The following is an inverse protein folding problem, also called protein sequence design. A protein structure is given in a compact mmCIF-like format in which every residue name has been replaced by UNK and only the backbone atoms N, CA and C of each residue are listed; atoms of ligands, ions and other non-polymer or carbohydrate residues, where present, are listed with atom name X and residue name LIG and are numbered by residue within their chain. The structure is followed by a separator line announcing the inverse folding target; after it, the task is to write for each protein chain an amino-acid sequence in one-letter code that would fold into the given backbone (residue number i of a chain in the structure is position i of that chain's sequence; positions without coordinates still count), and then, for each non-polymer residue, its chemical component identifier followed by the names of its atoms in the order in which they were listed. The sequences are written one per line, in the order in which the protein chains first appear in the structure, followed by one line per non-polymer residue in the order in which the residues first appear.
data_IF_543023395790
#
_entry.id   IF_543023395790
#
_cell.length_a   1.000
_cell.length_b   1.000
_cell.length_c   1.000
_cell.angle_alpha   90.00
_cell.angle_beta   90.00
_cell.angle_gamma   90.00
#
_symmetry.space_group_name_H-M   'P 1'
#
loop_
_entity.id
_entity.type
_entity.pdbx_description
1 polymer ?
#
# COMPACT_ATOMS: atom_id res chain seq x y z
N UNK A 1 -2.53 -44.27 8.84
CA UNK A 1 -3.32 -43.04 8.18
C UNK A 1 -2.35 -41.51 8.42
N UNK A 2 -2.31 -41.78 10.15
CA UNK A 2 -1.28 -40.55 10.22
C UNK A 2 -0.07 -40.01 9.90
N UNK A 3 0.39 -41.23 8.88
CA UNK A 3 1.88 -41.18 8.36
C UNK A 3 1.99 -40.70 6.95
N UNK A 4 0.58 -41.11 6.43
CA UNK A 4 0.39 -40.17 4.92
C UNK A 4 0.45 -39.01 4.79
N UNK A 5 -0.68 -38.47 5.58
CA UNK A 5 -1.21 -37.01 5.73
C UNK A 5 0.33 -35.95 6.33
N UNK A 6 0.99 -36.40 7.13
CA UNK A 6 2.45 -35.68 7.54
C UNK A 6 2.87 -35.81 6.83
N UNK A 7 3.05 -36.69 5.46
CA UNK A 7 4.15 -36.58 4.37
C UNK A 7 3.49 -35.03 3.69
N UNK A 8 2.20 -35.61 3.13
CA UNK A 8 2.19 -34.00 2.45
C UNK A 8 2.18 -32.96 3.03
N UNK A 9 1.92 -32.70 4.41
CA UNK A 9 2.15 -31.42 5.04
C UNK A 9 3.89 -31.25 4.91
N UNK A 10 4.27 -31.97 4.80
CA UNK A 10 6.00 -31.69 4.58
C UNK A 10 6.56 -30.97 3.85
N UNK A 11 6.10 -31.67 2.27
CA UNK A 11 6.24 -31.28 0.76
C UNK A 11 5.56 -29.94 0.92
N UNK A 12 4.51 -29.53 1.48
CA UNK A 12 3.59 -28.34 1.41
C UNK A 12 4.55 -27.01 2.12
N UNK A 13 4.83 -27.41 2.86
CA UNK A 13 5.62 -26.22 3.85
C UNK A 13 6.80 -25.78 3.59
N UNK A 14 7.39 -27.34 2.60
CA UNK A 14 9.13 -26.96 1.82
C UNK A 14 8.83 -25.99 0.71
N UNK A 15 7.33 -26.11 -0.13
CA UNK A 15 7.40 -25.11 -1.40
C UNK A 15 6.90 -24.09 -0.88
N UNK A 16 6.55 -23.79 0.13
CA UNK A 16 6.05 -22.44 1.08
C UNK A 16 7.26 -21.64 1.61
N UNK A 17 8.16 -22.67 2.22
CA UNK A 17 9.51 -22.11 2.97
C UNK A 17 10.24 -21.59 1.49
N UNK A 18 10.24 -22.17 0.39
CA UNK A 18 11.12 -21.79 -0.92
C UNK A 18 10.71 -20.72 -1.30
N UNK A 19 9.16 -20.00 -1.33
CA UNK A 19 8.59 -19.43 -2.00
C UNK A 19 9.01 -18.40 -0.68
N UNK A 20 8.97 -18.07 0.14
CA UNK A 20 8.97 -16.90 1.30
C UNK A 20 10.79 -16.61 1.26
N UNK A 21 12.01 -18.02 0.97
CA UNK A 21 12.81 -17.65 0.74
C UNK A 21 13.23 -16.96 -0.57
N UNK A 22 13.11 -17.61 -1.16
CA UNK A 22 12.76 -16.20 -2.52
C UNK A 22 12.86 -15.09 -2.55
N UNK A 23 11.39 -14.62 -1.88
CA UNK A 23 11.40 -12.95 -1.74
C UNK A 23 11.99 -12.07 -0.55
N UNK A 24 12.75 -13.21 0.38
CA UNK A 24 13.69 -12.47 1.54
C UNK A 24 15.27 -12.43 1.58
N UNK A 25 14.92 -13.28 0.55
CA UNK A 25 16.68 -12.76 0.44
C UNK A 25 17.44 -12.55 -0.80
N UNK A 26 18.70 -11.76 -0.88
CA UNK A 26 19.36 -11.49 -2.20
C UNK A 26 20.19 -13.03 -2.92
N UNK A 27 19.76 -12.35 -4.36
CA UNK A 27 19.94 -13.68 -5.74
C UNK A 27 21.17 -14.61 -5.22
N UNK A 28 22.25 -14.03 -5.01
CA UNK A 28 23.22 -14.40 -4.76
C UNK A 28 23.61 -15.78 -3.34
N UNK A 29 22.65 -15.59 -3.04
CA UNK A 29 22.27 -16.36 -1.48
C UNK A 29 21.51 -17.01 -1.58
N UNK A 30 20.57 -17.39 -2.35
CA UNK A 30 19.48 -18.20 -3.02
C UNK A 30 19.80 -19.96 -2.86
N UNK A 31 20.64 -20.09 -3.89
CA UNK A 31 21.70 -21.23 -4.17
C UNK A 31 22.05 -21.80 -2.98
N UNK A 32 22.71 -21.37 -1.77
CA UNK A 32 23.94 -21.99 -1.24
C UNK A 32 22.73 -22.45 -0.06
N UNK A 33 21.23 -21.30 0.13
CA UNK A 33 20.60 -21.44 1.47
C UNK A 33 19.99 -22.34 1.22
N UNK A 34 19.31 -22.73 0.33
CA UNK A 34 18.42 -23.38 -0.14
C UNK A 34 19.13 -25.10 -0.46
N UNK A 35 20.49 -25.09 -0.73
CA UNK A 35 20.65 -26.40 -1.39
C UNK A 35 20.94 -27.13 0.28
N UNK A 36 21.82 -26.45 1.66
CA UNK A 36 21.86 -26.48 3.07
C UNK A 36 20.46 -26.76 3.71
N UNK A 37 19.60 -25.72 3.28
CA UNK A 37 17.97 -25.96 3.96
C UNK A 37 17.15 -27.35 3.30
N UNK A 38 17.69 -27.54 2.47
CA UNK A 38 16.68 -28.80 1.88
C UNK A 38 17.30 -29.94 2.65
N UNK A 39 18.59 -29.97 2.85
CA UNK A 39 19.87 -31.45 2.90
C UNK A 39 19.36 -31.55 4.67
N UNK A 40 19.81 -30.27 5.13
CA UNK A 40 19.05 -30.30 7.00
C UNK A 40 17.76 -31.13 7.27
N UNK A 41 16.94 -30.41 6.60
CA UNK A 41 15.36 -30.85 6.60
C UNK A 41 15.53 -32.40 6.27
N UNK A 42 15.55 -32.79 5.44
CA UNK A 42 15.96 -33.97 4.85
C UNK A 42 16.60 -35.04 6.34
N UNK A 43 17.46 -34.99 6.24
CA UNK A 43 18.14 -35.20 7.78
C UNK A 43 17.22 -35.32 9.37
N UNK A 44 16.67 -34.36 9.23
CA UNK A 44 16.02 -34.30 10.50
C UNK A 44 14.62 -34.82 10.22
N UNK A 45 13.67 -34.83 8.80
CA UNK A 45 13.01 -35.56 8.73
C UNK A 45 12.80 -37.08 8.71
N UNK A 46 13.85 -37.72 8.68
CA UNK A 46 14.11 -39.02 8.68
C UNK A 46 13.93 -39.51 10.27
N UNK A 47 14.39 -38.81 11.24
CA UNK A 47 14.49 -38.92 12.79
C UNK A 47 12.99 -38.37 12.96
N UNK A 48 12.23 -37.27 12.88
CA UNK A 48 11.02 -37.10 13.30
C UNK A 48 10.08 -35.73 12.24
N UNK A 49 9.14 -36.23 11.58
CA UNK A 49 8.38 -35.24 10.78
C UNK A 49 8.00 -33.76 11.45
N UNK A 50 7.80 -34.21 12.66
CA UNK A 50 7.06 -32.97 13.41
C UNK A 50 7.97 -31.82 13.77
N UNK A 51 9.86 -32.43 13.89
CA UNK A 51 10.48 -32.12 14.42
C UNK A 51 11.28 -30.86 13.05
N UNK A 52 11.43 -31.73 11.97
CA UNK A 52 11.97 -31.09 10.67
C UNK A 52 11.08 -29.79 10.63
N UNK A 53 9.48 -29.82 10.67
CA UNK A 53 8.80 -29.08 10.16
C UNK A 53 8.97 -27.51 11.43
N UNK A 54 9.11 -28.11 13.05
CA UNK A 54 9.35 -26.76 13.66
C UNK A 54 10.45 -26.56 13.30
N UNK A 55 11.40 -27.27 13.00
CA UNK A 55 12.92 -26.65 13.06
C UNK A 55 12.90 -25.32 11.24
N UNK A 56 11.89 -26.16 10.73
CA UNK A 56 11.82 -25.39 9.38
C UNK A 56 11.29 -24.18 9.70
N UNK A 57 10.62 -24.03 10.54
CA UNK A 57 9.85 -22.65 10.81
C UNK A 57 10.41 -21.90 11.46
N UNK A 58 11.49 -22.02 12.26
CA UNK A 58 12.35 -21.66 13.41
C UNK A 58 13.13 -20.88 12.32
N UNK A 59 14.06 -21.86 11.21
CA UNK A 59 14.79 -21.23 10.06
C UNK A 59 14.24 -20.04 9.41
N UNK A 60 13.32 -20.46 8.87
CA UNK A 60 12.74 -19.28 7.88
C UNK A 60 12.37 -17.96 8.73
N UNK A 61 11.97 -18.47 10.14
CA UNK A 61 11.53 -17.23 10.84
C UNK A 61 12.90 -16.75 10.96
N UNK A 62 14.14 -17.15 11.36
CA UNK A 62 15.29 -16.25 11.73
C UNK A 62 15.75 -15.75 10.30
N UNK A 63 16.24 -16.09 9.02
CA UNK A 63 16.47 -15.70 8.22
C UNK A 63 15.39 -14.32 7.64
N UNK A 64 13.93 -14.60 7.60
CA UNK A 64 12.75 -13.67 7.41
C UNK A 64 13.57 -11.99 8.32
N UNK A 65 13.88 -12.34 9.68
CA UNK A 65 14.24 -11.72 10.71
C UNK A 65 15.79 -10.95 10.34
N UNK A 66 16.56 -11.47 10.06
CA UNK A 66 17.75 -10.91 9.57
C UNK A 66 18.05 -10.61 8.29
N UNK A 67 17.47 -10.79 7.11
CA UNK A 67 17.56 -10.53 5.89
C UNK A 67 16.47 -9.89 4.94
N UNK A 68 15.28 -9.64 5.59
CA UNK A 68 13.92 -9.18 5.00
C UNK A 68 13.96 -7.59 5.47
N UNK A 69 14.52 -7.69 6.92
CA UNK A 69 15.50 -6.18 7.08
C UNK A 69 16.64 -5.54 6.17
N UNK A 70 16.55 -6.32 5.47
CA UNK A 70 18.01 -5.79 4.74
C UNK A 70 17.51 -5.70 3.20
N UNK A 71 16.97 -6.65 2.80
CA UNK A 71 16.78 -6.91 0.94
C UNK A 71 14.80 -5.75 0.93
N UNK A 72 14.26 -5.46 1.80
CA UNK A 72 13.21 -4.92 2.07
C UNK A 72 12.77 -3.94 2.64
N UNK A 73 13.86 -3.06 2.93
CA UNK A 73 13.73 -1.99 3.75
C UNK A 73 12.50 -1.37 3.57
N UNK A 74 12.98 -0.35 2.10
CA UNK A 74 12.36 0.56 1.11
C UNK A 74 10.44 0.35 1.45
N UNK A 75 10.37 -1.13 0.75
CA UNK A 75 8.87 -1.60 1.53
C UNK A 75 8.22 -1.56 2.99
N UNK A 76 9.32 -1.70 3.89
CA UNK A 76 8.84 -1.64 4.97
C UNK A 76 8.54 -0.08 5.32
N UNK A 77 9.36 0.07 5.09
CA UNK A 77 8.88 2.17 5.70
C UNK A 77 8.27 2.49 4.58
N UNK A 78 8.09 2.38 3.18
CA UNK A 78 6.77 2.98 3.14
C UNK A 78 5.36 2.47 3.59
N UNK A 79 5.28 0.83 3.85
CA UNK A 79 4.34 0.60 4.19
C UNK A 79 3.76 1.01 6.01
N UNK A 80 4.88 0.88 6.58
CA UNK A 80 4.84 2.24 8.21
C UNK A 80 4.13 3.59 7.84
N UNK A 81 4.90 4.05 6.87
CA UNK A 81 4.25 5.43 6.38
C UNK A 81 2.93 5.81 5.90
N UNK A 82 2.27 4.94 5.18
CA UNK A 82 0.86 4.64 5.20
C UNK A 82 0.30 4.14 6.21
N UNK A 83 0.42 3.40 6.66
CA UNK A 83 -0.29 3.15 8.04
C UNK A 83 -0.34 3.63 9.00
N UNK A 84 1.01 4.33 9.28
CA UNK A 84 0.95 6.04 10.58
C UNK A 84 -0.16 7.17 9.90
N UNK A 85 0.14 7.37 8.85
CA UNK A 85 -1.17 8.19 8.09
C UNK A 85 -2.41 7.93 8.51
N UNK A 86 -2.85 7.07 7.63
CA UNK A 86 -3.95 6.52 8.05
C UNK A 86 -4.60 6.23 9.74
N UNK A 87 -3.69 6.19 10.69
CA UNK A 87 -3.99 5.57 12.24
C UNK A 87 -4.55 7.38 12.82
N UNK A 88 -2.81 8.36 12.20
CA UNK A 88 -3.41 9.41 12.60
C UNK A 88 -4.89 9.95 12.30
N UNK A 89 -4.79 10.41 10.68
CA UNK A 89 -6.21 10.43 10.32
C UNK A 89 -7.40 9.86 10.81
N UNK A 90 -7.62 8.70 11.41
CA UNK A 90 -8.54 7.74 11.81
C UNK A 90 -8.99 8.22 12.93
N UNK A 91 -7.76 8.66 14.14
CA UNK A 91 -7.70 8.96 14.99
C UNK A 91 -8.53 10.41 15.10
N UNK A 92 -7.88 11.12 14.25
CA UNK A 92 -8.24 12.97 14.35
C UNK A 92 -10.30 12.62 13.93
N UNK A 93 -10.53 11.78 13.13
CA UNK A 93 -11.83 11.50 12.98
C UNK A 93 -12.68 10.96 14.12
N UNK A 94 -12.13 10.00 15.09
CA UNK A 94 -12.80 9.24 16.05
C UNK A 94 -13.00 10.69 17.21
N UNK A 95 -11.84 11.58 17.26
CA UNK A 95 -11.86 12.30 18.43
C UNK A 95 -12.65 13.60 18.00
N UNK A 96 -13.35 13.89 16.90
CA UNK A 96 -13.86 14.75 16.13
C UNK A 96 -14.78 14.67 15.94
N UNK A 97 -15.75 13.65 15.93
CA UNK A 97 -17.20 13.75 16.06
C UNK A 97 -17.71 11.99 15.74
N UNK A 98 -18.91 12.35 15.02
CA UNK A 98 -19.79 10.69 14.47
C UNK A 98 -18.29 10.35 12.67
N UNK A 99 -17.89 9.03 13.08
CA UNK A 99 -17.77 8.64 11.71
C UNK A 99 -18.36 8.93 10.50
N UNK A 100 -19.63 8.92 10.46
CA UNK A 100 -20.74 9.27 9.01
C UNK A 100 -20.20 10.28 8.68
N UNK A 101 -20.02 11.60 9.22
CA UNK A 101 -19.64 12.91 9.44
C UNK A 101 -18.52 13.11 8.11
N UNK A 102 -17.98 12.22 7.99
CA UNK A 102 -16.21 12.09 6.78
C UNK A 102 -16.48 11.12 5.70
N UNK A 103 -17.62 10.55 5.97
CA UNK A 103 -17.65 10.00 4.56
C UNK A 103 -18.86 10.30 3.65
N UNK A 104 -18.43 10.91 2.57
CA UNK A 104 -19.09 11.73 1.58
C UNK A 104 -18.61 11.46 -0.34
N UNK A 105 -19.53 10.09 -0.26
CA UNK A 105 -18.84 9.71 -1.45
C UNK A 105 -19.07 10.61 -2.93
N UNK A 106 -19.67 11.36 -2.85
CA UNK A 106 -19.16 12.59 -4.26
C UNK A 106 -18.25 13.48 -4.02
N UNK A 107 -17.76 13.87 -2.60
CA UNK A 107 -16.75 14.43 -2.17
C UNK A 107 -14.99 13.22 -2.94
N UNK A 108 -15.37 12.42 -2.75
CA UNK A 108 -14.37 10.64 -2.74
C UNK A 108 -14.47 11.09 -4.19
N UNK A 109 -15.45 10.71 -5.04
CA UNK A 109 -15.63 10.99 -6.56
C UNK A 109 -14.93 11.60 -6.75
N UNK A 110 -15.30 13.46 -6.53
CA UNK A 110 -14.59 14.44 -7.61
C UNK A 110 -12.97 14.83 -7.30
N UNK A 111 -12.40 13.78 -6.14
CA UNK A 111 -10.68 13.58 -6.34
C UNK A 111 -10.34 12.38 -6.56
N UNK A 112 -11.09 11.55 -6.76
CA UNK A 112 -10.24 10.35 -7.49
C UNK A 112 -10.60 10.02 -8.41
N UNK A 113 -11.49 10.34 -9.02
CA UNK A 113 -12.12 9.96 -10.71
C UNK A 113 -11.06 10.66 -11.34
N UNK A 114 -10.70 12.22 -11.33
CA UNK A 114 -10.30 12.94 -12.23
C UNK A 114 -8.57 12.71 -11.95
N UNK A 115 -8.27 12.19 -10.43
CA UNK A 115 -6.80 11.82 -10.38
C UNK A 115 -6.05 10.94 -11.00
N UNK A 116 -7.08 9.14 -11.06
CA UNK A 116 -7.21 8.38 -11.66
C UNK A 116 -7.00 8.49 -13.42
N UNK A 117 -7.77 9.28 -13.81
CA UNK A 117 -7.96 9.55 -15.27
C UNK A 117 -7.24 10.17 -15.62
N UNK A 118 -6.49 11.31 -15.34
CA UNK A 118 -5.26 11.70 -15.86
C UNK A 118 -3.83 11.34 -15.65
N UNK A 119 -3.90 10.68 -14.50
CA UNK A 119 -2.93 9.58 -14.71
C UNK A 119 -2.93 8.38 -15.44
N UNK A 120 -3.92 7.82 -15.77
CA UNK A 120 -3.90 6.63 -16.64
C UNK A 120 -3.63 7.54 -18.35
N UNK A 121 -3.75 8.87 -18.66
CA UNK A 121 -3.69 9.46 -19.71
C UNK A 121 -2.45 9.96 -20.28
N UNK A 122 -1.35 10.43 -18.96
CA UNK A 122 -0.34 10.77 -18.72
C UNK A 122 0.64 9.43 -19.18
N UNK A 123 0.24 8.38 -19.14
CA UNK A 123 1.20 7.14 -18.80
C UNK A 123 0.95 5.88 -19.29
N UNK A 124 -0.60 5.82 -19.44
CA UNK A 124 -0.77 4.52 -20.28
C UNK A 124 -1.34 3.70 -19.10
N UNK A 125 -2.28 2.60 -19.35
CA UNK A 125 -2.45 1.37 -18.38
C UNK A 125 -1.97 0.80 -17.76
N UNK A 126 -0.78 0.01 -18.48
CA UNK A 126 0.09 -1.00 -18.04
C UNK A 126 1.26 -0.23 -17.16
N UNK A 127 1.79 1.27 -17.43
CA UNK A 127 2.61 1.40 -16.77
C UNK A 127 2.17 2.17 -15.55
N UNK A 128 0.37 2.51 -15.50
CA UNK A 128 -0.09 3.01 -14.08
C UNK A 128 -0.31 1.72 -13.10
N UNK A 129 -0.60 0.22 -13.59
CA UNK A 129 -0.68 -0.60 -12.68
C UNK A 129 1.02 -1.50 -12.20
N UNK A 130 1.39 -1.37 -13.03
CA UNK A 130 3.02 -1.49 -13.20
C UNK A 130 3.24 -0.89 -11.89
N UNK A 131 3.37 0.53 -12.07
CA UNK A 131 3.58 1.56 -10.72
C UNK A 131 3.25 1.03 -9.57
N UNK A 132 2.05 0.64 -9.48
CA UNK A 132 1.40 0.30 -7.80
C UNK A 132 2.16 -1.56 -7.69
N UNK A 133 2.30 -1.83 -8.40
CA UNK A 133 3.38 -3.31 -8.36
C UNK A 133 4.92 -2.77 -7.36
N UNK A 134 5.22 -2.12 -7.87
CA UNK A 134 6.81 -1.62 -8.07
C UNK A 134 6.95 -1.09 -6.50
N UNK A 135 5.87 -0.16 -5.76
CA UNK A 135 5.97 0.63 -4.29
C UNK A 135 5.88 -0.74 -3.38
N UNK A 136 5.00 -1.81 -3.48
CA UNK A 136 5.45 -3.18 -2.88
C UNK A 136 6.51 -4.35 -3.36
N UNK A 137 7.39 -4.57 -3.96
CA UNK A 137 8.45 -5.02 -4.89
C UNK A 137 9.41 -4.89 -5.31
N UNK A 138 10.43 -4.66 -4.09
CA UNK A 138 11.61 -4.06 -3.92
C UNK A 138 12.64 -4.68 -5.05
N UNK A 139 12.53 -5.86 -5.45
CA UNK A 139 13.50 -6.47 -6.09
C UNK A 139 13.27 -6.64 -7.34
N UNK A 140 11.44 -6.20 -8.26
CA UNK A 140 11.11 -5.19 -9.28
C UNK A 140 11.68 -4.12 -9.57
N UNK A 141 12.05 -3.35 -8.52
CA UNK A 141 12.23 -1.98 -8.08
C UNK A 141 13.82 -1.36 -8.73
N UNK A 142 14.03 -2.84 -7.77
CA UNK A 142 15.96 -2.54 -8.15
C UNK A 142 16.46 -2.97 -9.34
N UNK A 143 15.60 -4.09 -10.23
CA UNK A 143 15.82 -4.25 -11.47
C UNK A 143 15.89 -3.72 -12.44
N UNK A 144 14.76 -2.65 -12.24
CA UNK A 144 14.55 -1.06 -13.10
C UNK A 144 15.64 -0.17 -13.14
N UNK A 145 15.96 0.41 -14.42
CA UNK A 145 17.05 1.05 -14.43
C UNK A 145 16.73 2.66 -14.67
N UNK A 146 15.21 3.05 -14.70
CA UNK A 146 14.71 4.09 -14.12
C UNK A 146 13.16 4.27 -14.34
N UNK A 147 12.97 5.03 -12.89
CA UNK A 147 11.51 4.86 -12.62
C UNK A 147 10.62 6.45 -13.13
N UNK A 148 11.22 7.28 -13.49
CA UNK A 148 10.50 8.42 -14.53
C UNK A 148 9.56 8.19 -14.50
N UNK A 149 8.73 7.22 -15.32
CA UNK A 149 7.35 7.29 -16.13
C UNK A 149 6.56 6.99 -14.76
N UNK A 150 7.15 6.04 -13.73
CA UNK A 150 6.87 5.40 -12.32
C UNK A 150 6.61 6.69 -11.53
N UNK A 151 7.55 7.47 -11.25
CA UNK A 151 7.11 8.79 -11.01
C UNK A 151 6.21 9.41 -10.90
N UNK A 152 5.86 9.72 -12.46
CA UNK A 152 5.71 10.53 -13.21
C UNK A 152 3.35 10.26 -13.01
N UNK A 153 3.30 9.13 -12.90
CA UNK A 153 2.10 8.25 -12.59
C UNK A 153 1.74 8.98 -11.30
N UNK A 154 2.47 8.97 -10.25
CA UNK A 154 2.15 9.47 -8.76
C UNK A 154 2.10 11.16 -8.61
N UNK A 155 2.85 11.55 -9.58
CA UNK A 155 3.23 13.20 -9.59
C UNK A 155 1.62 13.49 -10.28
N UNK A 156 1.80 13.15 -11.26
CA UNK A 156 -0.02 13.87 -12.01
C UNK A 156 -0.75 13.28 -11.14
N UNK A 157 -1.40 12.11 -11.05
CA UNK A 157 -2.51 12.09 -9.78
C UNK A 157 -2.34 12.72 -8.58
N UNK A 158 -1.17 13.08 -7.95
CA UNK A 158 -1.44 13.78 -6.69
C UNK A 158 -1.47 15.29 -7.24
N UNK A 159 -1.19 15.47 -8.26
CA UNK A 159 -1.22 17.03 -8.62
C UNK A 159 -3.18 17.20 -9.01
N UNK A 160 -3.28 16.60 -9.82
CA UNK A 160 -4.80 16.40 -10.13
C UNK A 160 -6.05 15.93 -8.87
N UNK A 161 -5.69 15.69 -7.86
CA UNK A 161 -5.95 15.57 -6.76
C UNK A 161 -6.53 16.66 -6.09
N UNK A 162 -5.06 17.91 -5.97
CA UNK A 162 -4.81 18.88 -5.29
C UNK A 162 -6.04 19.94 -5.81
N UNK A 163 -5.91 19.79 -7.15
CA UNK A 163 -6.49 20.68 -8.37
C UNK A 163 -8.08 20.42 -8.23
N UNK A 164 -8.69 19.29 -7.67
CA UNK A 164 -9.61 18.58 -7.48
C UNK A 164 -10.12 19.04 -5.81
N UNK A 165 -9.35 19.45 -5.04
CA UNK A 165 -9.92 19.84 -4.02
C UNK A 165 -9.80 21.27 -3.68
N UNK A 166 -9.34 22.20 -4.44
CA UNK A 166 -9.90 23.38 -4.78
C UNK A 166 -10.37 23.59 -5.62
N UNK A 167 -11.40 22.96 -6.49
CA UNK A 167 -11.96 22.80 -7.36
C UNK A 167 -13.52 22.47 -6.54
N UNK A 168 -13.42 22.08 -5.62
CA UNK A 168 -14.23 21.70 -4.87
C UNK A 168 -14.27 22.72 -3.71
N UNK A 169 -13.50 23.33 -3.27
CA UNK A 169 -13.73 24.40 -2.52
C UNK A 169 -14.58 25.76 -3.36
N UNK A 170 -14.33 26.31 -4.32
CA UNK A 170 -14.72 27.22 -5.96
C UNK A 170 -16.16 26.52 -5.23
N UNK A 171 -16.74 25.60 -6.06
CA UNK A 171 -17.93 25.36 -5.91
C UNK A 171 -18.80 25.50 -4.66
N UNK A 172 -18.44 24.63 -3.87
CA UNK A 172 -18.63 24.61 -2.40
C UNK A 172 -19.12 26.48 -2.15
N UNK A 173 -18.11 27.70 -2.53
CA UNK A 173 -18.25 28.68 -2.10
C UNK A 173 -19.49 29.39 -2.66
N UNK A 174 -19.49 28.88 -3.99
CA UNK A 174 -20.43 29.45 -4.97
C UNK A 174 -22.00 28.63 -4.52
N UNK A 175 -22.02 27.36 -4.18
CA UNK A 175 -22.86 27.44 -3.66
C UNK A 175 -23.82 27.83 -2.34
N UNK A 176 -22.80 28.01 -1.05
CA UNK A 176 -23.03 28.78 -0.38
C UNK A 176 -23.17 30.41 -0.51
N UNK A 177 -22.59 31.25 -1.23
CA UNK A 177 -23.03 32.44 -2.02
C UNK A 177 -24.03 32.61 -3.06
N UNK A 178 -24.62 31.47 -3.20
CA UNK A 178 -26.47 31.59 -4.47
C UNK A 178 -27.16 31.35 -3.16
N UNK A 179 -27.07 30.99 -2.55
CA UNK A 179 -28.42 30.92 -0.83
C UNK A 179 -28.55 32.07 0.07
N UNK A 180 -28.43 32.97 -0.07
CA UNK A 180 -28.31 33.98 0.83
C UNK A 180 -29.42 34.64 1.59
N UNK A 181 -30.68 33.80 1.57
CA UNK A 181 -31.76 33.68 2.23
C UNK A 181 -31.79 33.96 3.65
N UNK A 182 -32.12 34.38 4.45
CA UNK A 182 -31.83 34.48 6.05
C UNK A 182 -32.70 33.10 6.60
N UNK A 183 -33.85 32.70 5.87
CA UNK A 183 -33.97 31.65 6.14
C UNK A 183 -33.60 29.97 6.12
N UNK A 184 -33.22 30.30 4.48
CA UNK A 184 -31.85 29.60 4.09
C UNK A 184 -30.59 28.75 4.47
N UNK A 185 -30.58 30.23 5.37
CA UNK A 185 -28.96 30.16 5.33
C UNK A 185 -28.21 28.38 5.91
N UNK A 186 -28.87 28.28 7.21
CA UNK A 186 -28.81 27.02 8.34
C UNK A 186 -28.91 25.84 7.57
N UNK A 187 -29.37 25.92 6.45
CA UNK A 187 -29.78 24.48 5.78
C UNK A 187 -29.11 23.80 4.63
N UNK A 188 -28.78 25.33 3.64
CA UNK A 188 -27.74 25.29 2.75
C UNK A 188 -26.23 25.66 3.06
N UNK A 189 -25.64 25.97 4.06
CA UNK A 189 -23.95 26.67 4.32
C UNK A 189 -23.83 25.36 4.82
N UNK A 190 -24.23 24.71 6.10
CA UNK A 190 -23.83 23.40 6.77
C UNK A 190 -23.64 22.10 5.43
N UNK A 191 -24.36 22.08 4.77
CA UNK A 191 -23.92 21.07 3.79
C UNK A 191 -22.78 21.12 2.84
N UNK A 192 -22.88 22.64 2.44
CA UNK A 192 -22.02 22.86 1.16
C UNK A 192 -20.67 23.16 2.07
N UNK A 193 -20.48 23.46 3.06
CA UNK A 193 -19.56 23.94 3.82
C UNK A 193 -18.90 22.21 4.12
N UNK A 194 -19.49 21.47 4.36
CA UNK A 194 -19.23 20.17 4.76
C UNK A 194 -18.40 19.69 3.47
N UNK A 195 -19.24 19.18 2.55
CA UNK A 195 -19.01 18.75 1.08
C UNK A 195 -17.33 19.65 0.64
N UNK A 196 -17.38 20.87 0.92
CA UNK A 196 -15.92 21.88 -0.09
C UNK A 196 -15.22 21.14 1.31
N UNK A 197 -15.44 21.11 2.56
CA UNK A 197 -14.15 21.02 3.17
C UNK A 197 -14.02 19.46 3.29
N UNK A 198 -14.67 18.32 2.69
CA UNK A 198 -14.46 16.84 3.02
C UNK A 198 -13.49 16.92 1.80
N UNK A 199 -14.38 17.25 0.61
CA UNK A 199 -13.36 17.55 -0.87
C UNK A 199 -11.67 17.95 -0.91
N UNK A 200 -11.23 18.87 -0.21
CA UNK A 200 -10.24 19.64 0.12
C UNK A 200 -9.77 17.89 0.85
N UNK A 201 -10.29 17.67 2.30
CA UNK A 201 -9.49 16.71 3.12
C UNK A 201 -9.04 15.27 2.40
N UNK A 202 -10.05 14.67 1.67
CA UNK A 202 -9.71 13.57 0.21
C UNK A 202 -8.42 14.20 -0.54
N UNK A 203 -8.53 15.54 -0.92
CA UNK A 203 -7.34 15.67 -1.69
C UNK A 203 -6.41 15.49 -1.23
N UNK A 204 -6.54 16.30 -0.12
CA UNK A 204 -4.81 16.36 0.60
C UNK A 204 -4.72 14.47 1.58
N UNK A 205 -5.21 13.98 1.20
CA UNK A 205 -5.11 12.27 1.96
C UNK A 205 -4.42 11.95 0.46
N UNK A 206 -4.85 12.18 -0.37
CA UNK A 206 -4.56 11.42 -1.76
C UNK A 206 -3.21 12.25 -2.36
N UNK A 207 -2.75 13.43 -2.40
CA UNK A 207 -1.39 13.86 -2.56
C UNK A 207 -0.90 13.49 -1.54
N UNK A 208 -1.00 13.01 -0.14
CA UNK A 208 -0.07 12.86 0.64
C UNK A 208 0.23 10.98 0.28
N UNK A 209 -0.03 10.36 0.09
CA UNK A 209 -0.22 8.77 -0.29
C UNK A 209 0.39 9.19 -1.68
N UNK A 210 0.64 10.12 -2.97
CA UNK A 210 1.10 9.94 -3.90
C UNK A 210 2.76 10.30 -3.89
N UNK A 211 3.02 11.63 -2.79
CA UNK A 211 3.75 11.71 -2.44
C UNK A 211 4.68 10.87 -1.77
N UNK A 212 4.23 10.07 -0.57
CA UNK A 212 4.78 8.81 -0.15
C UNK A 212 5.18 8.14 -1.30
N UNK A 213 4.63 7.68 -1.78
CA UNK A 213 4.71 6.77 -3.26
C UNK A 213 5.63 7.21 -4.37
N UNK A 214 6.07 8.70 -4.61
CA UNK A 214 7.25 9.31 -5.06
C UNK A 214 8.75 8.68 -4.67
N UNK A 215 8.33 9.37 -2.71
CA UNK A 215 9.71 8.93 -2.30
C UNK A 215 10.14 7.82 -2.27
N UNK A 216 9.39 6.49 -2.17
CA UNK A 216 9.58 5.14 -2.87
C UNK A 216 10.36 4.91 -3.79
N UNK A 217 9.82 5.56 -4.53
CA UNK A 217 10.25 5.25 -5.95
C UNK A 217 11.72 5.81 -6.46
N UNK A 218 12.01 7.19 -5.96
CA UNK A 218 13.15 7.99 -6.26
C UNK A 218 13.78 7.27 -5.25
N UNK A 219 14.05 6.64 -4.56
CA UNK A 219 15.31 6.09 -3.62
C UNK A 219 15.57 4.26 -4.24
#
# INVERSE_FOLDING_TARGET
MKSVQTKANSSALLSISNHILKWSLPNDLHEPIYGDLHEQFHIINKQSAFKACLWLIQQICSVLWHFSHSTQRGTYMFLISIFSIIAIVLMTFWLGGELSMYFDIPSILIVCLPAILVSLMAVGKETFMSSFKLLLNTHLLNELEETNEHVKTFEVMGKTAMLMGWFGIVTGAIAIASNISAEMFASVFGPAFAVMCLTLLYSLMMKTFCYVAILRLTR
#
